data_IF_910496943695
#
_entry.id   IF_910496943695
#
_cell.length_a   1.000
_cell.length_b   1.000
_cell.length_c   1.000
_cell.angle_alpha   90.00
_cell.angle_beta   90.00
_cell.angle_gamma   90.00
#
_symmetry.space_group_name_H-M   'P 1'
#
loop_
_entity.id
_entity.type
_entity.pdbx_description
1 polymer ?
#
# COMPACT_ATOMS: atom_id res chain seq x y z
N UNK A 1 2.66 10.06 -6.36
CA UNK A 1 2.11 10.80 -5.40
C UNK A 1 3.10 9.80 -3.75
N UNK A 2 3.65 11.37 -3.79
CA UNK A 2 4.89 11.82 -2.49
C UNK A 2 3.94 12.02 -1.04
N UNK A 3 4.53 11.78 -0.41
CA UNK A 3 3.97 12.42 1.11
C UNK A 3 4.24 14.19 1.21
N UNK A 4 3.44 14.11 1.81
CA UNK A 4 3.10 15.76 1.94
C UNK A 4 2.43 16.48 0.58
N UNK A 5 1.91 15.55 -0.01
CA UNK A 5 1.05 16.29 -1.24
C UNK A 5 1.50 16.84 -2.67
N UNK A 6 2.78 16.19 -2.91
CA UNK A 6 3.72 16.03 -3.89
C UNK A 6 3.11 15.25 -5.39
N UNK A 7 2.37 15.63 -6.37
CA UNK A 7 1.87 14.97 -6.98
C UNK A 7 2.29 15.23 -8.42
N UNK A 8 2.83 14.07 -9.26
CA UNK A 8 2.93 14.04 -10.68
C UNK A 8 2.28 13.07 -11.46
N UNK A 9 2.03 13.30 -12.23
CA UNK A 9 1.09 12.63 -13.62
C UNK A 9 1.02 13.30 -15.18
N UNK A 10 1.84 12.07 -15.78
CA UNK A 10 1.87 12.51 -17.20
C UNK A 10 0.95 11.36 -17.83
N UNK A 11 0.46 11.91 -19.20
CA UNK A 11 -0.46 11.18 -20.20
C UNK A 11 1.02 10.04 -20.78
N UNK A 12 1.83 10.75 -20.93
CA UNK A 12 2.96 10.12 -21.87
C UNK A 12 2.76 9.93 -23.63
N UNK A 13 1.77 10.79 -24.10
CA UNK A 13 1.68 10.51 -25.58
C UNK A 13 -0.14 10.20 -25.96
N UNK A 14 -0.36 10.04 -25.07
CA UNK A 14 -2.13 9.78 -25.14
C UNK A 14 -3.25 11.04 -24.79
N UNK A 15 -4.17 11.13 -25.29
CA UNK A 15 -4.59 12.52 -25.49
C UNK A 15 -4.82 12.88 -23.74
N UNK A 16 -4.93 14.59 -24.15
CA UNK A 16 -4.58 15.09 -22.53
C UNK A 16 -6.09 14.47 -21.93
N UNK A 17 -5.66 14.30 -20.56
CA UNK A 17 -6.55 13.66 -19.62
C UNK A 17 -6.95 12.33 -19.77
N UNK A 18 -6.59 11.62 -20.29
CA UNK A 18 -7.04 10.44 -21.03
C UNK A 18 -6.47 9.26 -19.97
N UNK A 19 -5.16 9.22 -19.25
CA UNK A 19 -4.09 8.10 -18.73
C UNK A 19 -3.83 9.12 -17.39
N UNK A 20 -3.44 10.20 -17.13
CA UNK A 20 -2.36 10.15 -15.99
C UNK A 20 -3.43 10.78 -15.01
N UNK A 21 -4.27 11.71 -15.30
CA UNK A 21 -5.04 12.23 -14.23
C UNK A 21 -6.35 11.35 -14.24
N UNK A 22 -6.83 10.08 -14.91
CA UNK A 22 -7.89 9.03 -14.23
C UNK A 22 -6.79 8.07 -13.38
N UNK A 23 -5.84 7.58 -13.40
CA UNK A 23 -5.04 6.88 -12.82
C UNK A 23 -4.48 7.69 -11.31
N UNK A 24 -3.93 8.98 -11.32
CA UNK A 24 -3.89 9.78 -10.16
C UNK A 24 -4.90 9.90 -9.34
N UNK A 25 -6.11 9.77 -10.07
CA UNK A 25 -7.81 10.07 -9.54
C UNK A 25 -8.03 8.91 -8.67
N UNK A 26 -7.72 7.49 -8.76
CA UNK A 26 -7.71 6.29 -8.13
C UNK A 26 -6.52 5.99 -6.79
N UNK A 27 -5.83 6.71 -6.86
CA UNK A 27 -4.89 6.65 -5.35
C UNK A 27 -5.48 8.07 -5.12
N UNK A 28 -5.97 8.93 -5.29
CA UNK A 28 -6.20 9.85 -4.53
C UNK A 28 -7.70 9.54 -3.57
N UNK A 29 -8.81 9.11 -4.53
CA UNK A 29 -9.32 8.23 -3.86
C UNK A 29 -9.52 7.59 -2.70
N UNK A 30 -8.64 6.50 -2.63
CA UNK A 30 -8.19 5.78 -1.61
C UNK A 30 -7.77 6.25 -0.39
N UNK A 31 -7.02 7.69 -0.77
CA UNK A 31 -6.08 8.27 0.31
C UNK A 31 -4.73 7.78 0.67
N UNK A 32 -4.43 7.01 -0.71
CA UNK A 32 -2.75 6.58 -0.79
C UNK A 32 -2.04 7.51 -1.00
N UNK A 33 -0.65 7.62 -0.28
CA UNK A 33 0.74 8.73 -0.44
C UNK A 33 1.89 7.07 -0.58
N UNK A 34 2.92 7.61 -1.05
CA UNK A 34 3.79 7.09 -1.42
C UNK A 34 4.00 6.13 -2.25
N UNK A 35 3.31 6.01 -3.46
CA UNK A 35 2.96 5.13 -4.63
C UNK A 35 3.50 5.83 -6.01
N UNK A 36 3.86 5.06 -6.68
CA UNK A 36 4.28 5.67 -8.15
C UNK A 36 3.42 4.39 -9.20
N UNK A 37 2.56 4.88 -10.03
CA UNK A 37 1.97 3.45 -10.70
C UNK A 37 1.97 4.35 -12.13
N UNK A 38 2.36 2.97 -12.96
CA UNK A 38 2.92 3.15 -14.46
C UNK A 38 2.33 1.85 -15.20
N UNK A 39 1.39 2.58 -15.92
CA UNK A 39 0.54 1.85 -17.04
C UNK A 39 0.67 1.78 -18.33
N UNK A 40 1.22 0.24 -18.87
CA UNK A 40 1.84 0.19 -19.89
C UNK A 40 0.21 0.04 -21.24
N UNK A 41 0.19 0.64 -22.20
CA UNK A 41 -0.21 0.31 -23.68
C UNK A 41 0.09 -0.35 -24.46
N UNK A 42 -0.49 -1.41 -24.72
CA UNK A 42 0.18 -1.68 -26.18
C UNK A 42 -1.47 -1.72 -26.94
N UNK A 43 -1.28 -0.54 -28.09
CA UNK A 43 -1.99 -0.42 -29.40
C UNK A 43 -2.30 -1.77 -30.11
N UNK A 44 -3.42 -2.49 -30.28
CA UNK A 44 -3.93 -3.70 -31.02
C UNK A 44 -4.93 -3.28 -32.07
N UNK A 45 -4.64 -2.05 -32.76
CA UNK A 45 -5.37 -1.33 -33.72
C UNK A 45 -6.56 -0.75 -34.01
N UNK A 46 -7.30 -0.97 -32.61
CA UNK A 46 -8.80 -0.46 -32.03
C UNK A 46 -8.82 0.56 -31.51
N UNK A 47 -9.25 1.63 -32.04
CA UNK A 47 -9.68 2.98 -30.91
C UNK A 47 -10.37 3.19 -29.93
N UNK A 48 -10.31 3.35 -28.93
CA UNK A 48 -11.07 3.17 -27.30
C UNK A 48 -11.98 4.53 -27.41
N UNK A 49 -11.46 5.58 -27.84
CA UNK A 49 -11.73 6.68 -27.66
C UNK A 49 -11.19 7.36 -26.26
N UNK A 50 -11.51 8.47 -25.89
CA UNK A 50 -11.24 9.33 -24.66
C UNK A 50 -11.72 8.40 -23.62
N UNK A 51 -13.30 8.12 -23.88
CA UNK A 51 -14.02 7.74 -22.57
C UNK A 51 -13.45 6.14 -22.49
N UNK A 52 -12.94 5.36 -23.39
CA UNK A 52 -12.74 4.16 -23.52
C UNK A 52 -11.53 4.59 -22.71
N UNK A 53 -10.29 4.54 -23.29
CA UNK A 53 -9.19 5.28 -22.87
C UNK A 53 -9.15 5.67 -21.07
N UNK A 54 -9.79 6.05 -20.49
CA UNK A 54 -10.20 7.03 -18.96
C UNK A 54 -10.57 5.72 -18.15
N UNK A 55 -11.35 4.51 -18.87
CA UNK A 55 -11.89 3.57 -18.25
C UNK A 55 -10.76 2.70 -17.96
N UNK A 56 -9.75 2.65 -19.56
CA UNK A 56 -8.91 1.66 -19.33
C UNK A 56 -7.85 1.39 -18.48
N UNK A 57 -7.07 2.86 -18.21
CA UNK A 57 -6.46 3.42 -17.09
C UNK A 57 -6.94 3.49 -16.24
N UNK A 58 -8.35 4.15 -15.67
CA UNK A 58 -8.74 3.82 -14.38
C UNK A 58 -8.87 2.54 -13.90
N UNK A 59 -9.16 1.47 -14.66
CA UNK A 59 -9.29 -0.07 -14.47
C UNK A 59 -8.22 -0.38 -14.02
N UNK A 60 -7.07 -0.40 -14.53
CA UNK A 60 -5.67 -0.51 -14.59
C UNK A 60 -5.25 -0.64 -13.11
N UNK A 61 -5.35 0.88 -13.06
CA UNK A 61 -4.82 1.63 -11.83
C UNK A 61 -5.18 0.94 -10.84
N UNK A 62 -6.49 0.45 -10.78
CA UNK A 62 -7.81 -0.24 -9.71
C UNK A 62 -7.21 -1.33 -9.48
N UNK A 63 -7.06 -1.86 -10.05
CA UNK A 63 -6.81 -3.57 -10.16
C UNK A 63 -5.05 -3.78 -9.97
N UNK A 64 -4.51 -2.97 -10.21
CA UNK A 64 -3.22 -2.85 -9.39
C UNK A 64 -3.04 -2.71 -8.36
N UNK A 65 -3.51 -1.70 -7.67
CA UNK A 65 -3.71 -0.98 -6.38
C UNK A 65 -4.80 -2.53 -5.61
N UNK A 66 -5.70 -2.79 -5.72
CA UNK A 66 -5.69 -4.18 -5.01
C UNK A 66 -5.06 -5.08 -5.07
N UNK A 67 -4.42 -5.61 -6.39
CA UNK A 67 -3.44 -6.10 -5.94
C UNK A 67 -2.47 -6.54 -5.09
N UNK A 68 -1.42 -5.29 -4.99
CA UNK A 68 -0.81 -4.59 -4.43
C UNK A 68 -0.92 -4.76 -2.81
N UNK A 69 -1.83 -4.36 -2.73
CA UNK A 69 -2.37 -4.16 -1.41
C UNK A 69 -1.85 -3.03 -0.94
N UNK A 70 -2.67 -2.18 0.33
CA UNK A 70 -2.43 -0.68 1.18
C UNK A 70 -1.33 -1.35 2.41
N UNK A 71 -0.54 -0.27 2.90
CA UNK A 71 -0.10 -0.76 4.20
C UNK A 71 -0.17 0.64 4.91
N UNK A 72 -0.50 0.29 6.23
CA UNK A 72 -0.50 1.67 6.78
C UNK A 72 0.84 2.01 7.59
N UNK A 73 1.63 3.27 7.43
CA UNK A 73 2.58 3.49 7.85
C UNK A 73 2.21 4.00 9.56
N UNK A 74 2.93 3.43 10.68
CA UNK A 74 2.63 3.91 11.85
C UNK A 74 4.33 4.08 12.84
N UNK A 75 3.72 4.93 13.56
CA UNK A 75 4.98 4.81 15.09
C UNK A 75 4.84 3.70 15.55
N UNK A 76 5.88 2.58 15.95
CA UNK A 76 5.79 1.70 16.18
C UNK A 76 7.21 2.02 17.85
N UNK A 77 6.98 1.58 18.57
CA UNK A 77 8.18 1.58 19.88
C UNK A 77 7.87 -0.07 19.76
N UNK A 78 9.22 -0.60 20.53
CA UNK A 78 9.83 -1.97 20.48
C UNK A 78 9.60 -1.78 21.78
N UNK A 79 9.56 -2.99 22.51
CA UNK A 79 9.14 -3.50 24.06
C UNK A 79 10.40 -4.93 24.28
N UNK A 80 10.85 -5.25 24.56
CA UNK A 80 11.47 -6.31 25.50
C UNK A 80 10.98 -6.64 26.49
N UNK A 81 10.33 -7.38 26.68
CA UNK A 81 9.67 -8.28 27.70
C UNK A 81 10.33 -9.44 27.98
N UNK A 82 11.04 -9.83 29.18
CA UNK A 82 11.67 -11.12 29.54
C UNK A 82 9.97 -11.40 30.64
N UNK A 83 9.98 -12.73 29.98
CA UNK A 83 8.71 -13.75 30.56
C UNK A 83 9.25 -14.82 30.70
N UNK A 84 8.38 -15.54 31.51
CA UNK A 84 8.44 -16.77 31.84
C UNK A 84 7.94 -18.09 30.63
N UNK A 85 8.48 -18.99 30.25
CA UNK A 85 7.32 -19.59 28.85
C UNK A 85 6.29 -19.84 29.13
N UNK A 86 5.67 -20.19 30.21
CA UNK A 86 4.24 -20.35 30.35
C UNK A 86 3.38 -19.47 30.22
N UNK A 87 4.07 -17.97 30.44
CA UNK A 87 3.50 -16.53 29.95
C UNK A 87 3.22 -16.37 28.66
N UNK A 88 4.45 -16.83 27.90
CA UNK A 88 4.45 -16.39 26.45
C UNK A 88 3.04 -16.43 25.69
N UNK A 89 2.20 -17.67 25.23
CA UNK A 89 1.02 -17.26 24.66
C UNK A 89 0.11 -16.39 25.56
N UNK A 90 0.12 -15.86 26.83
CA UNK A 90 -0.66 -15.02 27.24
C UNK A 90 -0.48 -13.22 26.50
N UNK A 91 1.04 -13.47 27.13
CA UNK A 91 1.85 -11.96 26.35
C UNK A 91 1.42 -12.07 25.02
N UNK A 92 1.77 -12.68 24.10
CA UNK A 92 1.56 -12.98 22.82
C UNK A 92 -0.32 -12.20 22.41
N UNK A 93 -1.34 -13.10 22.73
CA UNK A 93 -2.52 -12.58 22.63
C UNK A 93 -3.22 -11.31 23.36
N UNK A 94 -2.15 -11.26 24.28
CA UNK A 94 -2.23 -9.42 24.94
C UNK A 94 -1.75 -8.07 24.02
N UNK A 95 -0.64 -9.14 23.49
CA UNK A 95 -0.07 -8.31 22.50
C UNK A 95 -0.96 -7.79 21.33
N UNK A 96 -1.15 -8.70 20.40
CA UNK A 96 -2.31 -8.43 19.87
C UNK A 96 -3.74 -8.11 19.91
N UNK A 97 -3.96 -8.47 21.23
CA UNK A 97 -5.58 -7.75 21.02
C UNK A 97 -5.11 -6.08 21.04
N UNK A 98 -4.02 -5.69 21.88
CA UNK A 98 -3.20 -4.23 21.83
C UNK A 98 -3.07 -3.38 20.55
N UNK A 99 -3.08 -3.99 19.58
CA UNK A 99 -3.14 -4.11 18.02
C UNK A 99 -1.04 -3.82 17.85
N UNK A 100 -0.50 -4.88 18.85
CA UNK A 100 0.96 -4.99 19.03
C UNK A 100 1.21 -6.12 17.27
N UNK A 101 2.63 -5.87 17.24
CA UNK A 101 2.85 -7.68 16.45
C UNK A 101 3.86 -7.84 16.72
N UNK A 102 4.22 -9.44 17.43
CA UNK A 102 5.30 -9.79 17.75
C UNK A 102 6.49 -9.65 16.59
N UNK A 103 7.76 -9.40 16.92
CA UNK A 103 8.93 -9.33 16.32
C UNK A 103 9.42 -10.43 16.31
N UNK A 104 9.36 -11.33 17.31
CA UNK A 104 10.32 -12.66 17.42
C UNK A 104 9.39 -14.05 17.62
N UNK A 105 9.12 -14.38 16.55
CA UNK A 105 8.31 -15.73 16.52
C UNK A 105 8.77 -17.06 17.49
N UNK A 106 9.98 -17.05 18.10
CA UNK A 106 10.73 -18.03 18.69
C UNK A 106 10.32 -17.61 20.70
N UNK A 107 9.77 -18.64 21.26
CA UNK A 107 9.97 -18.31 23.09
C UNK A 107 11.35 -18.20 22.99
N UNK A 108 12.01 -17.35 23.50
CA UNK A 108 13.52 -17.53 24.27
C UNK A 108 13.10 -17.58 26.19
N UNK A 109 14.26 -19.23 26.79
CA UNK A 109 14.07 -18.55 28.23
C UNK A 109 14.24 -17.59 28.84
N UNK A 110 15.01 -16.22 28.18
CA UNK A 110 15.02 -15.12 28.57
C UNK A 110 15.24 -14.44 27.68
N UNK A 111 14.36 -13.10 27.24
CA UNK A 111 14.33 -12.25 26.43
C UNK A 111 15.36 -10.84 27.26
N UNK A 112 16.35 -10.73 26.50
CA UNK A 112 16.70 -9.24 27.15
C UNK A 112 15.95 -8.25 27.49
N UNK A 113 16.03 -7.55 28.68
CA UNK A 113 15.52 -5.87 28.13
C UNK A 113 16.50 -5.14 27.27
N UNK A 114 16.07 -4.39 26.11
CA UNK A 114 17.10 -3.77 25.87
C UNK A 114 16.48 -1.90 26.07
#
# INVERSE_FOLDING_TARGET
LQEGGVVRYSDDGEPQGTAGQPMLNVFQREGVENVCCVVTRYFGGVLLGAGGLVRAYTQSAKDALDAAGISVVRRWVELSLPCAYGLFERMKLEGERQGGALACGEAYRAVPIK
#
